data_IF_688814659287
#
_entry.id   IF_688814659287
#
_cell.length_a   1.000
_cell.length_b   1.000
_cell.length_c   1.000
_cell.angle_alpha   90.00
_cell.angle_beta   90.00
_cell.angle_gamma   90.00
#
_symmetry.space_group_name_H-M   'P 1'
#
loop_
_entity.id
_entity.type
_entity.pdbx_description
1 polymer ?
#
# COMPACT_ATOMS: atom_id res chain seq x y z
N UNK A 1 -22.62 2.19 16.16
CA UNK A 1 -21.34 2.21 15.71
C UNK A 1 -20.37 1.72 15.20
N UNK A 2 -21.40 1.67 13.28
CA UNK A 2 -20.68 0.87 12.50
C UNK A 2 -19.86 1.16 11.34
N UNK A 3 -20.17 2.68 11.49
CA UNK A 3 -19.54 3.61 9.83
C UNK A 3 -17.60 4.19 10.21
N UNK A 4 -17.46 3.95 11.80
CA UNK A 4 -16.16 4.41 11.90
C UNK A 4 -15.12 3.66 10.96
N UNK A 5 -15.53 2.45 10.95
CA UNK A 5 -14.16 1.31 10.64
C UNK A 5 -13.76 1.55 9.51
N UNK A 6 -14.64 1.66 8.57
CA UNK A 6 -14.33 2.04 7.14
C UNK A 6 -13.08 3.22 6.89
N UNK A 7 -13.45 4.36 7.50
CA UNK A 7 -12.88 5.46 8.07
C UNK A 7 -11.56 5.22 8.33
N UNK A 8 -11.22 4.73 9.37
CA UNK A 8 -9.82 4.04 9.47
C UNK A 8 -8.83 3.00 9.04
N UNK A 9 -10.00 2.36 8.29
CA UNK A 9 -8.58 1.34 6.95
C UNK A 9 -8.63 2.50 5.53
N UNK A 10 -9.28 3.10 5.58
CA UNK A 10 -9.11 4.61 4.52
C UNK A 10 -8.17 5.60 4.82
N UNK A 11 -8.02 5.69 5.82
CA UNK A 11 -6.95 6.60 6.39
C UNK A 11 -5.62 5.79 6.77
N UNK A 12 -5.72 4.90 6.93
CA UNK A 12 -4.50 3.61 7.25
C UNK A 12 -4.20 3.44 5.69
N UNK A 13 -4.91 3.25 4.56
CA UNK A 13 -4.34 2.54 3.41
C UNK A 13 -3.88 3.91 2.54
N UNK A 14 -4.22 5.32 3.16
CA UNK A 14 -4.10 6.39 2.63
C UNK A 14 -2.75 6.98 3.06
N UNK A 15 -2.51 6.24 3.86
CA UNK A 15 -1.31 7.47 4.95
C UNK A 15 -0.34 5.92 4.30
N UNK A 16 -0.57 4.91 4.32
CA UNK A 16 0.64 3.80 3.62
C UNK A 16 1.13 4.02 2.33
N UNK A 17 0.40 4.33 1.57
CA UNK A 17 0.52 4.66 -0.05
C UNK A 17 1.25 5.92 0.16
N UNK A 18 0.24 6.66 0.27
CA UNK A 18 1.59 8.31 0.34
C UNK A 18 2.71 8.51 0.91
N UNK A 19 3.08 7.85 2.05
CA UNK A 19 4.35 7.39 2.49
C UNK A 19 5.02 6.81 1.78
N UNK A 20 4.58 5.60 1.06
CA UNK A 20 5.46 4.60 0.04
C UNK A 20 5.86 5.46 -1.10
N UNK A 21 5.34 6.65 -1.24
CA UNK A 21 5.46 7.12 -2.47
C UNK A 21 6.45 8.31 -2.25
N UNK A 22 6.70 9.03 -0.99
CA UNK A 22 7.45 10.22 -1.02
C UNK A 22 8.58 9.48 -0.35
N UNK A 23 8.85 8.30 0.05
CA UNK A 23 9.77 7.61 0.68
C UNK A 23 10.34 6.88 -0.77
N UNK A 24 9.86 6.02 -1.80
CA UNK A 24 10.52 5.73 -3.02
C UNK A 24 11.18 7.22 -3.69
N UNK A 25 10.12 8.61 -3.83
CA UNK A 25 10.48 9.56 -4.49
C UNK A 25 11.70 10.11 -4.18
N UNK A 26 12.24 9.88 -2.70
CA UNK A 26 13.56 10.30 -2.15
C UNK A 26 14.65 9.40 -2.46
N UNK A 27 14.36 8.14 -2.45
CA UNK A 27 15.32 7.58 -2.41
C UNK A 27 15.62 6.47 -3.80
N UNK A 28 14.61 6.73 -4.46
CA UNK A 28 14.61 6.38 -6.01
C UNK A 28 14.73 4.85 -6.23
N UNK A 29 14.22 4.11 -5.02
CA UNK A 29 14.48 2.14 -4.88
C UNK A 29 13.14 2.05 -4.58
N UNK A 30 12.95 1.03 -4.70
CA UNK A 30 11.43 0.25 -4.27
C UNK A 30 11.86 -1.10 -3.86
N UNK A 31 11.84 -0.32 -2.59
CA UNK A 31 12.48 -1.69 -1.52
C UNK A 31 11.44 -2.01 -0.23
N UNK A 32 11.67 -3.52 0.20
CA UNK A 32 10.59 -3.47 1.34
C UNK A 32 10.75 -2.48 3.00
N UNK A 33 11.75 -1.55 2.85
CA UNK A 33 11.99 -0.53 3.84
C UNK A 33 10.77 0.26 3.52
N UNK A 34 10.05 0.49 2.15
CA UNK A 34 9.64 1.69 1.91
C UNK A 34 7.94 1.68 2.60
N UNK A 35 8.05 -0.07 2.52
CA UNK A 35 6.34 -0.54 2.85
C UNK A 35 6.90 -0.87 4.38
N UNK A 36 7.54 -1.32 5.26
CA UNK A 36 7.98 -0.82 6.26
C UNK A 36 7.53 0.50 6.96
N UNK A 37 8.31 1.61 6.59
CA UNK A 37 8.08 2.73 6.84
C UNK A 37 6.96 3.56 6.74
N UNK A 38 6.17 2.77 5.60
CA UNK A 38 5.01 3.01 5.05
C UNK A 38 3.75 2.72 6.11
N UNK A 39 3.97 1.60 6.59
CA UNK A 39 2.91 0.64 7.73
C UNK A 39 3.50 1.09 9.34
N UNK A 40 4.35 1.53 9.37
CA UNK A 40 4.85 2.50 10.31
C UNK A 40 3.83 3.74 10.69
N UNK A 41 4.36 4.11 9.71
CA UNK A 41 4.03 5.81 9.31
C UNK A 41 2.20 6.01 9.46
N UNK A 42 1.61 4.81 8.99
CA UNK A 42 0.23 4.77 8.99
C UNK A 42 -0.30 3.69 10.43
N UNK A 43 0.31 2.82 10.78
CA UNK A 43 -0.30 2.49 12.16
C UNK A 43 0.14 3.45 13.40
N UNK A 44 1.26 3.77 13.38
CA UNK A 44 1.61 5.28 14.86
C UNK A 44 0.42 6.15 14.58
N UNK A 45 0.21 6.90 13.08
CA UNK A 45 -0.40 8.15 13.09
C UNK A 45 -1.71 7.71 13.22
N UNK A 46 -2.62 6.94 12.60
CA UNK A 46 -3.63 6.60 12.26
C UNK A 46 -4.68 5.62 14.33
N UNK A 47 -3.78 4.89 14.24
CA UNK A 47 -4.15 4.19 15.79
C UNK A 47 -3.80 5.09 16.71
N UNK A 48 -2.27 5.41 16.50
CA UNK A 48 -1.85 6.02 17.60
C UNK A 48 -2.65 7.55 18.11
N UNK A 49 -3.24 8.34 17.15
CA UNK A 49 -4.25 9.20 17.24
C UNK A 49 -5.34 8.98 17.67
N UNK A 50 -6.34 7.67 17.38
CA UNK A 50 -7.58 7.34 17.78
C UNK A 50 -7.13 6.77 19.08
N UNK A 51 -5.94 6.13 19.92
CA UNK A 51 -5.80 5.68 21.07
C UNK A 51 -5.19 6.92 21.97
N UNK A 52 -4.99 7.73 21.50
CA UNK A 52 -4.32 9.00 21.98
C UNK A 52 -3.20 8.68 22.89
N UNK A 53 -2.53 7.95 22.87
CA UNK A 53 -1.47 6.75 23.99
C UNK A 53 0.13 6.40 22.63
N UNK A 54 0.70 7.23 23.17
CA UNK A 54 2.28 7.17 22.55
C UNK A 54 2.48 5.75 22.12
N UNK A 55 2.49 4.58 23.46
CA UNK A 55 3.18 3.70 23.53
C UNK A 55 2.31 2.64 22.59
N UNK A 56 0.77 3.19 22.43
CA UNK A 56 0.24 2.50 21.52
C UNK A 56 0.23 2.27 19.76
N UNK A 57 0.61 4.03 19.43
CA UNK A 57 1.16 4.66 18.83
C UNK A 57 2.49 3.71 18.54
N UNK A 58 3.96 3.89 18.99
CA UNK A 58 4.86 3.11 18.46
C UNK A 58 4.53 1.30 18.09
N UNK A 59 3.89 0.67 19.35
CA UNK A 59 3.47 -0.73 19.00
C UNK A 59 2.61 -0.87 17.51
N UNK A 60 1.37 0.11 17.69
CA UNK A 60 1.05 -0.53 16.41
C UNK A 60 1.63 0.05 14.78
N UNK A 61 2.69 0.99 15.27
CA UNK A 61 3.28 1.29 13.90
C UNK A 61 4.45 0.32 13.79
N UNK A 62 5.40 -0.35 15.02
CA UNK A 62 5.95 -1.74 15.18
C UNK A 62 5.52 -2.64 14.31
N UNK A 63 3.82 -3.19 14.96
CA UNK A 63 3.51 -3.97 14.26
C UNK A 63 3.20 -4.23 12.44
N UNK A 64 2.40 -2.95 11.75
CA UNK A 64 1.97 -2.98 11.00
C UNK A 64 3.64 -2.69 10.30
N UNK A 65 4.86 -2.07 10.62
CA UNK A 65 6.05 -1.77 10.07
C UNK A 65 6.52 -3.73 9.77
N UNK A 66 6.52 -4.59 10.90
CA UNK A 66 6.60 -5.78 10.35
C UNK A 66 5.84 -6.41 9.97
N UNK A 67 4.62 -6.68 9.59
CA UNK A 67 3.73 -7.17 9.15
C UNK A 67 3.50 -6.47 7.46
N UNK A 68 4.28 -5.38 7.15
CA UNK A 68 4.51 -4.94 5.84
C UNK A 68 5.68 -5.33 5.30
N UNK A 69 6.74 -5.30 6.29
CA UNK A 69 7.94 -6.22 5.61
C UNK A 69 8.23 -7.47 5.49
N UNK A 70 7.65 -8.43 6.16
CA UNK A 70 7.10 -9.22 5.91
C UNK A 70 6.32 -9.63 4.46
N UNK A 71 4.94 -9.11 4.24
CA UNK A 71 4.09 -9.06 3.07
C UNK A 71 5.10 -8.63 1.83
N UNK A 72 6.28 -7.33 1.85
CA UNK A 72 7.43 -7.21 0.65
C UNK A 72 8.49 -8.28 0.70
N UNK A 73 8.98 -9.22 2.09
CA UNK A 73 9.73 -9.84 1.71
C UNK A 73 9.50 -11.12 0.81
N UNK A 74 8.04 -11.26 0.84
CA UNK A 74 7.25 -12.46 0.05
C UNK A 74 7.26 -12.32 -1.41
N UNK A 75 7.89 -11.19 -2.06
CA UNK A 75 8.10 -11.01 -3.68
C UNK A 75 6.57 -10.38 -3.93
N UNK A 76 5.49 -10.11 -2.77
CA UNK A 76 4.70 -9.50 -3.23
C UNK A 76 4.54 -7.98 -2.69
N UNK A 77 5.75 -7.50 -3.36
CA UNK A 77 5.87 -5.51 -3.58
C UNK A 77 4.61 -5.52 -4.17
N UNK A 78 4.35 -4.41 -3.77
CA UNK A 78 3.29 -3.69 -4.65
C UNK A 78 3.41 -3.93 -6.04
N UNK A 79 2.64 -4.66 -6.94
CA UNK A 79 2.76 -4.51 -8.50
C UNK A 79 2.05 -3.09 -8.91
N UNK A 80 2.85 -2.31 -8.58
CA UNK A 80 2.41 -1.04 -9.50
C UNK A 80 3.58 -0.68 -10.29
N UNK A 81 3.50 -0.24 -11.25
CA UNK A 81 4.03 -0.53 -12.55
C UNK A 81 5.16 -0.06 -12.92
N UNK A 82 6.04 -1.13 -13.11
CA UNK A 82 7.48 -0.58 -12.99
C UNK A 82 8.52 -0.54 -14.32
N UNK A 83 7.23 0.08 -15.03
CA UNK A 83 7.81 0.54 -16.63
C UNK A 83 7.84 -0.82 -17.29
N UNK A 84 6.79 -1.71 -16.82
CA UNK A 84 6.69 -2.85 -17.74
C UNK A 84 6.00 -1.96 -18.59
N UNK A 85 6.23 -1.62 -19.88
CA UNK A 85 5.69 -1.35 -20.87
C UNK A 85 4.81 -2.78 -21.51
N UNK A 86 3.19 -2.12 -20.54
CA UNK A 86 2.16 -2.91 -20.67
C UNK A 86 1.82 -2.81 -22.63
N UNK A 87 2.11 -3.73 -23.35
CA UNK A 87 2.07 -4.10 -24.82
C UNK A 87 0.75 -3.71 -24.58
N UNK A 88 0.00 -2.35 -25.52
CA UNK A 88 -1.65 -2.32 -25.74
C UNK A 88 -1.80 -3.76 -26.22
N UNK A 89 -2.82 -4.16 -25.28
CA UNK A 89 -3.69 -4.91 -26.01
C UNK A 89 -4.33 -4.76 -27.21
N UNK A 90 -3.80 -5.52 -28.04
CA UNK A 90 -4.76 -5.51 -29.24
C UNK A 90 -5.96 -5.61 -29.14
N UNK A 91 -6.92 -5.22 -29.66
CA UNK A 91 -8.21 -5.04 -29.34
C UNK A 91 -8.32 -5.92 -30.78
N UNK A 92 -8.37 -7.25 -30.11
CA UNK A 92 -8.73 -8.65 -31.29
C UNK A 92 -10.04 -7.90 -31.76
N UNK A 93 -10.29 -7.10 -33.13
CA UNK A 93 -11.26 -6.78 -33.81
C UNK A 93 -12.38 -8.16 -33.34
N UNK A 94 -13.10 -7.68 -32.72
CA UNK A 94 -14.38 -8.15 -32.58
C UNK A 94 -15.43 -8.32 -33.69
N UNK A 95 -14.86 -8.64 -34.99
CA UNK A 95 -15.67 -8.31 -36.64
C UNK A 95 -14.97 -9.58 -37.44
N UNK A 96 -16.54 -10.68 -37.80
CA UNK A 96 -16.12 -11.82 -38.50
C UNK A 96 -15.67 -12.90 -37.46
N UNK A 97 -16.88 -13.60 -37.38
CA UNK A 97 -17.66 -14.62 -37.49
C UNK A 97 -18.95 -15.20 -37.12
N UNK A 98 -19.48 -14.37 -37.67
CA UNK A 98 -20.81 -14.91 -36.89
C UNK A 98 -21.35 -15.53 -38.55
N UNK A 99 -20.86 -16.78 -38.77
CA UNK A 99 -20.93 -18.04 -39.80
C UNK A 99 -22.20 -18.66 -39.05
N UNK A 100 -23.30 -18.53 -39.50
CA UNK A 100 -24.77 -19.34 -39.81
C UNK A 100 -25.84 -18.20 -40.08
#
# INVERSE_FOLDING_TARGET
MMGTHGLTFAAIGGVYIGVEQVVQSYRGKRDFFNGAIGGFVAGASVLGYRARSIPTAIAAGATLAVTSALIDSGGQTTRVDNGREYYPYTPVEKTAKADA
#
